data_IF_550913617747
#
_entry.id   IF_550913617747
#
_cell.length_a   1.000
_cell.length_b   1.000
_cell.length_c   1.000
_cell.angle_alpha   90.00
_cell.angle_beta   90.00
_cell.angle_gamma   90.00
#
_symmetry.space_group_name_H-M   'P 1'
#
loop_
_entity.id
_entity.type
_entity.pdbx_description
1 polymer ?
#
# COMPACT_ATOMS: atom_id res chain seq x y z
N UNK A 1 -32.92 11.77 40.09
CA UNK A 1 -31.69 11.97 38.55
C UNK A 1 -32.61 10.71 37.92
N UNK A 2 -33.06 10.61 36.94
CA UNK A 2 -32.98 9.13 36.02
C UNK A 2 -32.23 8.73 35.53
N UNK A 3 -32.83 7.19 35.66
CA UNK A 3 -31.58 6.39 35.51
C UNK A 3 -31.23 6.25 33.86
N UNK A 4 -32.10 6.69 33.21
CA UNK A 4 -32.20 6.79 31.77
C UNK A 4 -30.44 7.78 31.03
N UNK A 5 -30.79 8.48 31.96
CA UNK A 5 -29.33 9.74 31.43
C UNK A 5 -27.55 8.75 32.10
N UNK A 6 -27.68 7.97 32.98
CA UNK A 6 -26.60 7.44 33.31
C UNK A 6 -26.36 5.89 32.44
N UNK A 7 -27.39 5.63 31.85
CA UNK A 7 -27.53 4.08 30.76
C UNK A 7 -26.85 5.29 29.38
N UNK A 8 -27.17 6.02 28.65
CA UNK A 8 -26.67 6.79 28.03
C UNK A 8 -25.48 7.07 27.71
N UNK A 9 -24.61 7.40 28.83
CA UNK A 9 -23.74 7.99 28.83
C UNK A 9 -22.67 6.82 29.33
N UNK A 10 -22.99 5.32 29.34
CA UNK A 10 -22.52 4.03 29.56
C UNK A 10 -22.34 3.59 28.24
N UNK A 11 -23.78 3.55 27.32
CA UNK A 11 -23.29 3.39 25.95
C UNK A 11 -22.64 4.28 25.19
N UNK A 12 -22.32 5.18 25.38
CA UNK A 12 -22.15 6.26 24.73
C UNK A 12 -20.23 5.75 25.12
N UNK A 13 -19.63 5.57 26.09
CA UNK A 13 -18.34 5.37 26.72
C UNK A 13 -18.00 4.23 25.97
N UNK A 14 -18.90 3.38 25.89
CA UNK A 14 -18.55 2.11 25.45
C UNK A 14 -18.51 2.24 23.82
N UNK A 15 -19.51 3.18 22.81
CA UNK A 15 -19.39 3.44 22.02
C UNK A 15 -17.65 3.92 21.59
N UNK A 16 -17.26 5.05 22.44
CA UNK A 16 -16.06 5.57 21.94
C UNK A 16 -15.07 4.35 22.06
N UNK A 17 -15.23 3.69 22.88
CA UNK A 17 -14.05 2.40 23.12
C UNK A 17 -14.16 1.54 21.88
N UNK A 18 -15.28 0.90 21.56
CA UNK A 18 -14.97 0.06 20.24
C UNK A 18 -14.98 1.06 19.28
N UNK A 19 -14.79 1.80 18.73
CA UNK A 19 -14.49 2.64 17.68
C UNK A 19 -13.51 2.90 17.93
N UNK A 20 -12.41 3.11 18.93
CA UNK A 20 -10.36 3.40 19.48
C UNK A 20 -10.42 1.81 19.14
N UNK A 21 -11.05 0.83 19.36
CA UNK A 21 -10.88 -0.66 19.29
C UNK A 21 -10.49 -0.81 17.76
N UNK A 22 -11.42 -0.61 17.00
CA UNK A 22 -11.57 -0.70 15.40
C UNK A 22 -10.50 0.16 14.50
N UNK A 23 -10.29 1.19 15.64
CA UNK A 23 -8.98 1.94 14.50
C UNK A 23 -7.65 1.19 15.00
N UNK A 24 -7.52 0.92 16.12
CA UNK A 24 -5.92 0.63 16.86
C UNK A 24 -6.06 -0.93 16.34
N UNK A 25 -6.91 -1.80 15.32
CA UNK A 25 -7.09 -3.11 15.11
C UNK A 25 -6.35 -3.36 13.44
N UNK A 26 -6.11 -2.01 13.00
CA UNK A 26 -5.46 -2.23 11.58
C UNK A 26 -3.68 -2.60 11.66
N UNK A 27 -3.37 -3.50 10.55
CA UNK A 27 -1.72 -3.74 10.71
C UNK A 27 -1.36 -3.01 10.35
N UNK A 28 -0.32 -2.13 10.46
CA UNK A 28 0.62 -1.08 10.11
C UNK A 28 1.33 -1.64 9.09
N UNK A 29 1.21 -0.85 7.67
CA UNK A 29 2.10 -1.36 6.93
C UNK A 29 3.31 -0.46 7.09
N UNK A 30 3.80 0.53 7.52
CA UNK A 30 4.54 0.94 7.75
C UNK A 30 6.07 -0.17 8.88
N UNK A 31 5.13 -0.64 9.81
CA UNK A 31 5.70 -1.43 10.80
C UNK A 31 6.36 -3.02 10.26
N UNK A 32 4.86 -3.43 9.70
CA UNK A 32 5.48 -4.69 8.47
C UNK A 32 7.02 -4.47 7.87
N UNK A 33 7.10 -3.60 6.93
CA UNK A 33 7.93 -3.17 6.23
C UNK A 33 9.41 -3.05 7.00
N UNK A 34 9.41 -2.12 8.11
CA UNK A 34 10.26 -2.03 9.35
C UNK A 34 11.17 -3.73 9.57
N UNK A 35 9.95 -4.02 10.10
CA UNK A 35 9.99 -5.57 10.34
C UNK A 35 10.67 -6.73 9.58
N UNK A 36 10.36 -6.54 8.31
CA UNK A 36 10.10 -8.20 7.47
C UNK A 36 11.87 -7.44 6.50
N UNK A 37 12.51 -8.72 6.99
CA UNK A 37 13.67 -8.96 6.31
C UNK A 37 13.82 -8.81 4.53
N UNK A 38 12.25 -8.69 4.11
CA UNK A 38 12.50 -8.55 2.44
C UNK A 38 11.73 -7.19 2.10
N UNK A 39 10.86 -6.83 2.87
CA UNK A 39 10.07 -5.57 2.71
C UNK A 39 9.61 -5.95 1.43
N UNK A 40 8.65 -6.92 0.93
CA UNK A 40 8.21 -7.28 -0.11
C UNK A 40 6.07 -6.74 0.05
N UNK A 41 5.62 -5.79 -0.93
CA UNK A 41 4.51 -5.28 -0.84
C UNK A 41 4.06 -6.58 -2.24
N UNK A 42 3.25 -7.60 -1.80
CA UNK A 42 2.74 -8.51 -3.12
C UNK A 42 1.63 -7.77 -3.73
N UNK A 43 1.17 -7.39 -4.70
CA UNK A 43 0.29 -7.55 -5.76
C UNK A 43 -0.75 -8.04 -6.38
N UNK A 44 -1.67 -8.26 -5.73
CA UNK A 44 -2.99 -8.78 -6.73
C UNK A 44 -3.47 -7.93 -7.83
N UNK A 45 -3.30 -7.91 -8.86
CA UNK A 45 -3.75 -7.14 -10.16
C UNK A 45 -4.01 -8.30 -11.29
N UNK A 46 -5.08 -8.55 -11.56
CA UNK A 46 -5.40 -9.03 -12.57
C UNK A 46 -5.34 -8.16 -13.82
N UNK A 47 -5.30 -7.15 -13.96
CA UNK A 47 -5.11 -6.22 -15.89
C UNK A 47 -4.58 -5.47 -15.49
N UNK A 48 -4.17 -4.68 -16.59
CA UNK A 48 -3.02 -3.09 -16.19
C UNK A 48 -3.48 -2.24 -17.87
N UNK A 49 -3.42 -1.27 -18.05
CA UNK A 49 -4.01 -0.51 -19.22
C UNK A 49 -3.05 -0.59 -19.75
N UNK A 50 -1.60 -1.12 -19.66
CA UNK A 50 -0.35 -1.26 -20.48
C UNK A 50 -0.20 -2.97 -21.17
N UNK A 51 -0.56 -3.46 -20.46
CA UNK A 51 -0.29 -5.15 -20.94
C UNK A 51 -2.03 -6.07 -20.83
N UNK A 52 -3.01 -5.09 -21.06
CA UNK A 52 -4.59 -5.87 -20.80
C UNK A 52 -4.38 -6.98 -19.61
N UNK A 53 -5.03 -8.19 -19.73
CA UNK A 53 -5.56 -9.09 -18.64
C UNK A 53 -3.84 -9.83 -18.50
N UNK A 54 -3.73 -9.75 -16.80
CA UNK A 54 -2.21 -10.54 -16.65
C UNK A 54 -2.76 -11.51 -15.86
N UNK A 55 -3.48 -11.87 -15.50
CA UNK A 55 -4.08 -12.97 -14.64
C UNK A 55 -6.35 -12.89 -14.27
N UNK A 56 -6.48 -13.03 -15.41
CA UNK A 56 -8.00 -12.82 -15.68
C UNK A 56 -9.16 -13.19 -14.53
N UNK A 57 -8.78 -14.94 -14.76
CA UNK A 57 -8.81 -15.64 -13.58
C UNK A 57 -8.38 -15.82 -11.96
N UNK A 58 -7.49 -14.60 -11.93
CA UNK A 58 -6.68 -14.67 -10.33
C UNK A 58 -7.49 -14.52 -9.11
N UNK A 59 -7.99 -15.01 -8.78
CA UNK A 59 -8.82 -15.43 -7.12
C UNK A 59 -8.39 -14.47 -6.05
N UNK A 60 -9.15 -13.61 -5.64
CA UNK A 60 -9.05 -12.80 -4.45
C UNK A 60 -9.06 -13.86 -3.12
N UNK A 61 -9.67 -14.54 -3.34
CA UNK A 61 -9.77 -15.59 -2.16
C UNK A 61 -8.75 -16.49 -1.61
N UNK A 62 -7.87 -16.89 -3.10
CA UNK A 62 -6.90 -17.40 -3.09
C UNK A 62 -5.23 -16.88 -2.73
N UNK A 63 -4.97 -16.04 -3.70
CA UNK A 63 -3.47 -15.32 -4.58
C UNK A 63 -3.31 -14.44 -2.81
N UNK A 64 -4.01 -13.60 -2.64
CA UNK A 64 -3.33 -12.70 -1.04
C UNK A 64 -3.01 -13.68 -0.47
N UNK A 65 -3.77 -15.03 0.25
CA UNK A 65 -3.56 -15.79 1.22
C UNK A 65 -2.22 -16.38 0.65
N UNK A 66 -2.11 -16.78 -0.18
CA UNK A 66 -1.10 -17.57 -0.71
C UNK A 66 0.39 -16.94 -1.13
N UNK A 67 -0.30 -15.48 -0.82
CA UNK A 67 1.26 -14.20 -0.62
C UNK A 67 1.81 -14.32 1.06
N UNK A 68 0.68 -13.35 1.51
CA UNK A 68 1.20 -13.72 2.88
C UNK A 68 1.62 -15.34 3.72
N UNK A 69 1.45 -16.33 3.07
CA UNK A 69 1.82 -18.05 3.32
C UNK A 69 3.14 -18.16 2.90
N UNK A 70 3.80 -17.44 2.01
CA UNK A 70 5.08 -17.41 1.18
C UNK A 70 5.62 -16.25 1.85
N UNK A 71 5.29 -15.47 2.57
CA UNK A 71 6.87 -14.19 3.19
C UNK A 71 6.48 -12.76 2.60
N UNK A 72 4.95 -12.74 1.72
CA UNK A 72 4.91 -11.15 1.76
C UNK A 72 4.96 -10.43 3.11
N UNK A 73 5.41 -9.01 2.94
CA UNK A 73 5.18 -8.43 4.06
C UNK A 73 3.80 -7.77 4.13
N UNK A 74 3.16 -7.51 3.30
CA UNK A 74 2.20 -6.71 3.07
C UNK A 74 1.83 -6.94 1.90
N UNK A 75 0.17 -6.70 1.56
CA UNK A 75 -0.67 -6.95 0.09
C UNK A 75 -0.54 -5.44 -0.52
N UNK A 76 -0.39 -5.36 -1.73
CA UNK A 76 -1.55 -4.35 -2.62
C UNK A 76 -2.22 -5.21 -3.20
N UNK A 77 -3.73 -4.45 -3.08
CA UNK A 77 -4.68 -4.61 -3.95
C UNK A 77 -5.75 -3.91 -4.62
N UNK A 78 -5.68 -4.30 -5.98
CA UNK A 78 -6.19 -3.17 -6.78
C UNK A 78 -7.50 -3.34 -7.16
N UNK A 79 -8.23 -2.31 -6.79
CA UNK A 79 -10.01 -1.92 -6.35
C UNK A 79 -10.53 -1.31 -7.61
N UNK A 80 -9.62 -0.57 -8.58
CA UNK A 80 -10.32 0.03 -10.28
C UNK A 80 -10.57 -1.07 -10.97
N UNK A 81 -12.06 -0.88 -11.27
CA UNK A 81 -12.74 -1.84 -12.08
C UNK A 81 -12.46 -1.88 -13.60
N UNK A 82 -12.27 -0.46 -13.81
CA UNK A 82 -12.13 -0.64 -15.19
C UNK A 82 -11.25 -0.97 -16.02
N UNK A 83 -9.87 -0.67 -15.48
CA UNK A 83 -8.85 -0.17 -15.76
C UNK A 83 -8.11 -0.70 -15.78
N UNK A 84 -8.25 -1.29 -14.78
CA UNK A 84 -6.90 -2.68 -13.40
C UNK A 84 -7.91 -4.11 -13.38
N UNK A 85 -9.02 -3.89 -13.86
CA UNK A 85 -10.18 -5.20 -13.31
C UNK A 85 -10.03 -5.64 -11.82
N UNK A 86 -10.10 -4.69 -11.09
CA UNK A 86 -9.96 -4.72 -9.53
C UNK A 86 -11.71 -4.70 -9.38
N UNK A 87 -11.78 -4.60 -7.86
CA UNK A 87 -13.10 -4.25 -7.28
C UNK A 87 -12.59 -4.39 -5.51
N UNK A 88 -13.52 -3.49 -4.91
CA UNK A 88 -13.13 -3.49 -3.55
C UNK A 88 -13.58 -4.76 -2.57
N UNK A 89 -14.49 -5.20 -3.19
CA UNK A 89 -14.72 -6.55 -2.54
C UNK A 89 -13.35 -7.67 -2.88
N UNK A 90 -12.52 -7.38 -3.16
CA UNK A 90 -11.19 -8.25 -3.06
C UNK A 90 -10.55 -8.33 -2.22
N UNK A 91 -10.61 -7.01 -1.32
CA UNK A 91 -9.97 -6.77 0.20
C UNK A 91 -10.78 -7.17 1.42
N UNK A 92 -12.25 -7.44 1.19
CA UNK A 92 -12.90 -7.79 1.83
C UNK A 92 -13.13 -9.27 1.95
N UNK A 93 -13.09 -10.18 0.72
CA UNK A 93 -12.38 -11.35 0.34
C UNK A 93 -11.64 -12.12 0.66
N UNK A 94 -10.30 -11.40 0.56
CA UNK A 94 -8.76 -12.07 0.65
C UNK A 94 -8.78 -11.47 2.80
N UNK A 95 -9.52 -10.95 3.41
CA UNK A 95 -9.69 -10.96 4.71
C UNK A 95 -10.65 -12.29 4.98
N UNK A 96 -11.62 -12.49 4.59
CA UNK A 96 -12.36 -13.64 4.84
C UNK A 96 -11.84 -14.76 4.71
N UNK A 97 -10.59 -14.70 3.89
CA UNK A 97 -9.95 -16.15 3.60
C UNK A 97 -8.69 -16.11 4.52
N UNK A 98 -8.98 -15.25 5.42
CA UNK A 98 -7.59 -15.31 6.67
C UNK A 98 -6.22 -13.91 6.41
N UNK A 99 -6.38 -13.44 5.57
CA UNK A 99 -5.18 -12.66 4.84
C UNK A 99 -5.36 -11.40 6.53
N UNK A 100 -4.20 -11.61 7.48
CA UNK A 100 -4.37 -10.04 8.57
C UNK A 100 -3.11 -9.72 8.37
N UNK A 101 -2.23 -9.85 7.04
CA UNK A 101 -1.16 -8.85 7.38
C UNK A 101 -1.78 -7.55 6.41
N UNK A 102 -0.72 -6.77 6.74
CA UNK A 102 -1.20 -5.28 6.04
C UNK A 102 -1.54 -4.66 4.43
N UNK A 103 -3.07 -4.41 4.29
CA UNK A 103 -3.70 -4.24 2.87
C UNK A 103 -3.51 -3.02 2.06
N UNK A 104 -2.90 -2.23 1.29
CA UNK A 104 -2.65 -1.57 0.58
C UNK A 104 -4.15 -1.16 -0.28
N UNK A 105 -5.53 -0.58 -0.25
CA UNK A 105 -6.57 0.33 -0.87
C UNK A 105 -5.47 0.63 -2.77
N UNK A 106 -4.73 0.29 -2.92
CA UNK A 106 -4.46 0.45 -4.25
C UNK A 106 -5.36 0.93 -5.20
N UNK A 107 -5.88 2.06 -5.26
CA UNK A 107 -7.12 3.14 -6.52
C UNK A 107 -6.48 4.60 -6.36
N UNK A 108 -7.15 4.98 -7.33
CA UNK A 108 -6.79 6.97 -7.45
C UNK A 108 -7.96 7.17 -6.91
N UNK A 109 -7.47 7.53 -5.07
CA UNK A 109 -7.98 8.16 -4.36
C UNK A 109 -8.22 10.04 -4.76
N UNK A 110 -8.96 10.39 -4.93
CA UNK A 110 -9.29 12.10 -5.33
C UNK A 110 -10.11 12.04 -4.62
N UNK A 111 -11.10 11.50 -3.63
CA UNK A 111 -12.64 12.08 -2.64
C UNK A 111 -12.25 11.62 -1.36
N UNK A 112 -12.48 12.26 -0.41
CA UNK A 112 -12.18 11.84 1.00
C UNK A 112 -13.46 10.60 0.95
N UNK A 113 -14.93 9.97 -0.04
CA UNK A 113 -15.67 9.32 -0.01
C UNK A 113 -14.85 7.59 -0.18
N UNK A 114 -13.92 8.12 -1.06
CA UNK A 114 -13.26 6.49 -1.48
C UNK A 114 -12.27 6.04 -0.15
N UNK A 115 -11.90 7.14 0.88
CA UNK A 115 -11.90 6.66 2.15
C UNK A 115 -12.27 5.78 3.05
N UNK A 116 -13.52 6.15 3.11
CA UNK A 116 -15.02 5.26 3.30
C UNK A 116 -15.28 4.03 2.95
N UNK A 117 -14.93 4.00 1.53
CA UNK A 117 -14.90 2.83 0.81
C UNK A 117 -13.74 1.98 1.12
N UNK A 118 -12.92 2.26 1.52
CA UNK A 118 -11.22 1.89 1.96
C UNK A 118 -12.07 1.26 3.38
N UNK A 119 -11.90 2.32 4.34
CA UNK A 119 -12.18 1.43 5.34
C UNK A 119 -13.35 -0.01 5.40
N UNK A 120 -14.46 0.10 4.61
CA UNK A 120 -15.65 -0.62 4.89
C UNK A 120 -15.12 -2.07 4.40
N UNK A 121 -14.15 -2.10 3.10
CA UNK A 121 -13.57 -3.41 2.89
C UNK A 121 -12.20 -3.67 3.93
N UNK A 122 -12.25 -2.90 4.65
CA UNK A 122 -10.83 -3.79 5.54
C UNK A 122 -9.28 -3.46 4.80
N UNK A 123 -9.20 -2.59 4.79
CA UNK A 123 -8.05 -1.91 4.23
C UNK A 123 -6.87 -1.18 5.53
N UNK A 124 -5.73 -1.52 5.30
CA UNK A 124 -5.11 -0.63 6.22
C UNK A 124 -4.62 0.30 5.95
N UNK A 125 -3.99 0.91 4.67
CA UNK A 125 -3.11 1.71 4.01
C UNK A 125 -3.95 2.05 2.74
N UNK A 126 -3.60 3.06 2.54
CA UNK A 126 -4.41 4.05 0.86
C UNK A 126 -3.27 4.41 0.46
N UNK A 127 -3.41 4.75 -1.40
CA UNK A 127 -2.28 5.21 -1.86
C UNK A 127 -2.87 6.45 -2.01
N UNK A 128 -2.14 7.92 -1.73
CA UNK A 128 -2.06 8.88 -3.06
C UNK A 128 -1.53 8.78 -3.92
N UNK A 129 -1.78 9.74 -5.29
CA UNK A 129 -0.85 10.00 -6.03
C UNK A 129 -0.28 11.07 -5.94
N UNK A 130 0.24 11.67 -5.85
CA UNK A 130 1.36 13.18 -5.90
C UNK A 130 0.30 13.88 -7.79
N UNK A 131 0.43 13.31 -8.60
CA UNK A 131 0.04 13.55 -10.53
C UNK A 131 -1.19 13.94 -10.10
N UNK A 132 -2.01 13.35 -9.43
CA UNK A 132 -3.60 13.29 -9.63
C UNK A 132 -4.09 14.30 -8.61
N UNK A 133 -3.40 15.16 -7.73
CA UNK A 133 -3.67 15.64 -6.05
C UNK A 133 -3.01 17.17 -6.43
N UNK A 134 -4.01 18.11 -6.14
CA UNK A 134 -2.98 19.31 -5.20
C UNK A 134 -2.40 19.30 -4.59
N UNK A 135 -1.71 19.74 -3.71
CA UNK A 135 -0.73 19.35 -2.86
C UNK A 135 -1.78 20.10 -1.04
N UNK A 136 -2.77 21.00 -1.46
CA UNK A 136 -3.85 20.88 -0.38
C UNK A 136 -4.95 19.79 -0.46
N UNK A 137 -4.95 19.47 -1.21
CA UNK A 137 -5.93 18.02 -2.03
C UNK A 137 -5.47 17.08 -0.98
N UNK A 138 -4.09 16.58 -1.42
CA UNK A 138 -3.83 15.44 -0.53
C UNK A 138 -3.04 15.61 0.55
N UNK A 139 -2.82 17.17 1.00
CA UNK A 139 -2.59 17.10 2.83
C UNK A 139 -4.17 16.87 3.37
N UNK A 140 -5.59 17.53 2.51
CA UNK A 140 -6.69 17.12 3.38
C UNK A 140 -6.51 15.96 3.34
N UNK A 141 -6.66 14.57 2.27
CA UNK A 141 -6.48 13.71 2.31
C UNK A 141 -5.99 12.89 3.23
N UNK A 142 -4.79 13.38 3.32
CA UNK A 142 -3.55 12.64 4.29
C UNK A 142 -4.26 12.68 5.64
N UNK A 143 -4.75 14.44 5.83
CA UNK A 143 -5.08 14.22 7.19
C UNK A 143 -7.03 13.97 7.79
N UNK A 144 -7.67 12.99 6.91
CA UNK A 144 -8.41 12.32 6.67
C UNK A 144 -8.20 11.08 6.69
N UNK A 145 -7.20 10.78 6.04
CA UNK A 145 -6.54 8.81 6.32
C UNK A 145 -6.40 8.69 7.25
N UNK A 146 -5.63 9.64 8.11
CA UNK A 146 -5.03 9.61 9.64
C UNK A 146 -6.47 9.45 11.04
N UNK A 147 -6.99 10.49 10.86
CA UNK A 147 -8.50 9.99 11.34
C UNK A 147 -9.15 9.20 11.33
N UNK A 148 -9.20 8.60 10.05
CA UNK A 148 -10.15 6.87 9.80
C UNK A 148 -9.05 5.84 10.09
N UNK A 149 -7.90 6.45 10.60
CA UNK A 149 -6.66 5.53 11.38
C UNK A 149 -6.01 4.06 10.13
N UNK A 150 -6.12 5.12 8.96
CA UNK A 150 -5.34 4.19 7.53
C UNK A 150 -3.67 5.13 8.18
N UNK A 151 -2.75 4.18 7.50
CA UNK A 151 -1.39 4.70 6.58
C UNK A 151 -1.44 5.16 5.48
N UNK A 152 -0.74 6.58 4.84
CA UNK A 152 -1.19 6.80 3.93
C UNK A 152 0.21 6.15 2.77
N UNK A 153 0.33 5.46 1.69
CA UNK A 153 1.76 5.47 1.12
C UNK A 153 1.38 6.47 -0.11
N UNK A 154 2.46 7.37 -0.32
CA UNK A 154 2.11 8.99 -0.77
C UNK A 154 3.34 8.76 -2.59
N UNK A 155 2.12 7.77 -3.52
CA UNK A 155 3.17 8.01 -4.50
C UNK A 155 3.38 8.72 -5.73
N UNK A 156 5.00 8.86 -5.79
CA UNK A 156 5.78 10.37 -6.71
C UNK A 156 6.50 9.75 -8.30
N UNK A 157 6.44 10.21 -8.82
CA UNK A 157 7.47 10.02 -10.18
C UNK A 157 8.62 10.99 -10.80
N UNK A 158 8.48 12.17 -10.10
CA UNK A 158 9.43 12.87 -10.66
C UNK A 158 10.00 13.90 -9.62
N UNK A 159 10.88 14.57 -9.30
CA UNK A 159 11.65 15.40 -8.36
C UNK A 159 10.57 16.85 -8.38
N UNK A 160 9.80 16.65 -9.12
CA UNK A 160 8.84 17.84 -8.98
C UNK A 160 8.02 17.75 -7.71
N UNK A 161 7.51 16.23 -7.88
CA UNK A 161 6.50 15.78 -6.74
C UNK A 161 6.85 15.25 -5.50
N UNK A 162 8.54 16.01 -5.10
CA UNK A 162 9.28 15.33 -3.75
C UNK A 162 8.72 16.57 -2.96
N UNK A 163 8.25 17.40 -3.16
CA UNK A 163 7.77 18.44 -2.35
C UNK A 163 6.25 18.02 -1.64
N UNK A 164 5.90 17.18 -1.85
CA UNK A 164 5.10 16.35 -1.39
C UNK A 164 5.27 15.59 0.12
N UNK A 165 6.26 15.11 -0.09
CA UNK A 165 6.89 14.36 1.03
C UNK A 165 7.24 14.96 1.89
N UNK A 166 7.02 16.42 1.87
CA UNK A 166 6.50 17.48 3.20
C UNK A 166 5.37 17.27 4.02
N UNK A 167 4.23 16.54 3.41
CA UNK A 167 3.05 16.66 4.01
C UNK A 167 2.82 15.50 4.87
N UNK A 168 3.94 14.78 5.26
CA UNK A 168 4.14 13.59 6.24
C UNK A 168 3.29 12.58 5.80
N UNK A 169 3.22 11.85 5.10
CA UNK A 169 2.56 10.76 5.02
C UNK A 169 3.59 9.23 5.44
N UNK A 170 2.86 8.45 5.99
CA UNK A 170 3.63 7.39 6.77
C UNK A 170 4.60 6.65 6.13
N UNK A 171 4.22 6.83 4.19
CA UNK A 171 5.32 6.21 3.37
C UNK A 171 5.56 7.17 1.98
N UNK A 172 6.76 7.30 1.36
CA UNK A 172 6.88 7.51 0.37
C UNK A 172 7.10 6.31 -0.70
N UNK A 173 6.45 6.84 -1.87
CA UNK A 173 6.75 5.35 -3.10
C UNK A 173 7.28 6.15 -3.90
N UNK A 174 8.25 5.96 -4.92
CA UNK A 174 8.54 6.17 -6.19
C UNK A 174 8.31 5.09 -6.99
N UNK A 175 7.76 5.36 -7.87
CA UNK A 175 6.68 4.91 -8.85
C UNK A 175 7.67 4.75 -10.52
N UNK A 176 8.36 3.62 -10.83
CA UNK A 176 9.15 3.87 -11.52
C UNK A 176 8.87 3.83 -13.14
N UNK A 177 7.88 3.61 -13.00
CA UNK A 177 6.83 3.66 -14.70
C UNK A 177 6.40 4.72 -14.58
N UNK A 178 6.57 5.55 -16.27
CA UNK A 178 5.98 7.08 -16.26
C UNK A 178 4.92 6.28 -16.66
N UNK A 179 3.76 7.45 -16.04
CA UNK A 179 2.20 7.22 -16.44
C UNK A 179 1.88 8.08 -17.90
N UNK A 180 2.96 8.45 -18.76
CA UNK A 180 2.75 9.06 -20.27
C UNK A 180 2.98 7.50 -21.24
N UNK A 181 4.01 7.60 -20.88
CA UNK A 181 4.71 6.27 -21.94
C UNK A 181 4.92 5.27 -21.90
N UNK A 182 4.65 4.80 -20.15
CA UNK A 182 4.38 3.34 -19.81
C UNK A 182 5.39 2.87 -19.26
N UNK A 183 6.64 3.54 -19.99
CA UNK A 183 8.11 2.76 -19.92
C UNK A 183 8.32 2.82 -18.29
N UNK A 184 9.01 1.39 -17.84
CA UNK A 184 9.46 1.04 -16.37
C UNK A 184 10.72 1.46 -16.27
N UNK A 185 11.41 2.20 -15.50
CA UNK A 185 12.95 2.34 -15.63
C UNK A 185 13.10 2.37 -13.66
N UNK A 186 13.95 1.05 -13.32
CA UNK A 186 14.08 1.37 -11.60
C UNK A 186 14.94 2.12 -11.47
N UNK A 187 16.10 2.91 -12.37
CA UNK A 187 17.23 3.45 -11.91
C UNK A 187 16.23 4.85 -11.31
N UNK A 188 15.14 5.30 -11.82
CA UNK A 188 14.42 6.61 -11.35
C UNK A 188 14.12 6.37 -9.76
N UNK A 189 14.25 5.27 -8.85
CA UNK A 189 13.70 5.18 -7.41
C UNK A 189 15.58 5.70 -6.72
N UNK A 190 16.90 5.17 -7.90
CA UNK A 190 18.22 5.48 -7.52
C UNK A 190 17.96 6.90 -7.64
N UNK A 191 17.98 7.51 -8.71
CA UNK A 191 17.92 8.51 -8.83
C UNK A 191 17.41 9.90 -7.85
N UNK A 192 16.18 9.03 -7.48
CA UNK A 192 15.19 10.27 -6.84
C UNK A 192 15.98 10.21 -5.12
N UNK A 193 16.37 8.78 -5.09
CA UNK A 193 16.76 8.37 -3.43
C UNK A 193 17.03 9.63 -2.15
N UNK A 194 17.81 10.13 -2.80
CA UNK A 194 18.57 10.94 -1.75
C UNK A 194 18.06 11.98 -1.50
N UNK A 195 17.45 12.68 -2.65
CA UNK A 195 16.63 14.05 -2.63
C UNK A 195 15.47 13.49 -2.13
N UNK A 196 14.83 12.62 -1.98
CA UNK A 196 13.25 12.11 -1.22
C UNK A 196 13.75 12.00 0.23
N UNK A 197 15.05 11.16 0.31
CA UNK A 197 15.49 10.98 2.08
C UNK A 197 15.24 12.22 2.33
N UNK A 198 16.38 13.42 1.82
CA UNK A 198 16.29 15.33 2.13
C UNK A 198 14.82 15.52 2.45
N UNK A 199 13.89 15.14 1.83
CA UNK A 199 12.84 16.17 1.44
C UNK A 199 12.00 15.77 3.17
N UNK A 200 12.25 14.06 3.24
CA UNK A 200 10.93 13.77 4.42
C UNK A 200 11.86 14.29 5.73
N UNK A 201 11.37 14.00 6.69
CA UNK A 201 11.65 14.33 8.70
C UNK A 201 12.78 13.23 8.22
N UNK A 202 13.89 13.64 9.29
CA UNK A 202 14.87 13.44 9.91
C UNK A 202 14.67 12.47 11.13
N UNK A 203 13.74 12.09 11.66
CA UNK A 203 13.34 11.73 13.24
C UNK A 203 12.58 10.39 13.00
N UNK A 204 12.41 9.80 13.97
CA UNK A 204 11.49 8.64 14.32
C UNK A 204 10.73 8.27 13.68
N UNK A 205 9.61 9.33 12.99
CA UNK A 205 8.46 9.47 12.44
C UNK A 205 8.78 9.45 10.82
N UNK A 206 9.95 9.38 10.86
CA UNK A 206 10.20 9.58 8.73
C UNK A 206 9.68 8.37 7.98
N UNK A 207 9.10 9.09 6.90
CA UNK A 207 8.34 7.74 6.09
C UNK A 207 9.26 6.63 5.67
N UNK A 208 8.56 5.70 5.37
CA UNK A 208 9.35 4.73 4.77
C UNK A 208 9.13 4.38 3.10
N UNK A 209 10.41 4.42 2.88
CA UNK A 209 10.89 4.57 1.49
C UNK A 209 10.44 3.42 0.47
N UNK A 210 9.25 3.36 -0.37
CA UNK A 210 8.72 2.40 -1.67
C UNK A 210 9.45 2.30 -2.49
N UNK A 211 9.61 1.61 -3.33
CA UNK A 211 10.48 1.33 -4.71
C UNK A 211 9.15 1.29 -5.20
N UNK A 212 8.75 1.32 -6.51
CA UNK A 212 7.27 0.58 -7.02
C UNK A 212 7.36 0.52 -8.38
N UNK A 213 6.65 -0.54 -9.32
CA UNK A 213 6.77 -1.21 -10.26
C UNK A 213 8.45 -1.55 -11.28
N UNK A 214 8.62 -2.40 -12.04
CA UNK A 214 9.73 -2.57 -12.92
C UNK A 214 11.15 -4.02 -11.73
N UNK A 215 10.52 -4.55 -10.52
CA UNK A 215 11.24 -4.74 -10.38
C UNK A 215 11.24 -6.41 -10.35
N UNK A 216 11.96 -7.14 -11.03
CA UNK A 216 11.86 -8.51 -11.74
C UNK A 216 12.80 -9.12 -11.01
N UNK A 217 13.86 -8.76 -10.48
CA UNK A 217 14.89 -9.19 -10.02
C UNK A 217 15.93 -9.08 -8.48
N UNK A 218 15.76 -10.01 -7.52
CA UNK A 218 16.14 -10.04 -6.43
C UNK A 218 17.24 -9.15 -6.03
N UNK A 219 17.91 -9.23 -6.99
CA UNK A 219 19.58 -8.20 -7.19
C UNK A 219 19.06 -6.40 -6.98
N UNK A 220 18.16 -5.92 -7.81
CA UNK A 220 17.59 -4.98 -7.65
C UNK A 220 17.39 -4.42 -6.18
N UNK A 221 16.40 -5.37 -5.57
CA UNK A 221 16.21 -5.38 -4.27
C UNK A 221 17.39 -5.09 -3.28
N UNK A 222 18.26 -5.72 -3.18
CA UNK A 222 19.53 -5.19 -2.67
C UNK A 222 20.32 -3.97 -2.80
N UNK A 223 20.15 -4.11 -4.21
CA UNK A 223 20.88 -2.52 -4.27
C UNK A 223 19.45 -1.21 -3.93
N UNK A 224 18.50 -1.52 -3.98
CA UNK A 224 17.22 -0.65 -2.95
C UNK A 224 17.77 -0.52 -1.90
N UNK A 225 17.52 -1.39 -1.41
CA UNK A 225 18.00 -1.30 -0.03
C UNK A 225 19.21 -0.34 0.53
N UNK A 226 20.46 -1.11 -0.39
CA UNK A 226 21.45 0.61 0.38
C UNK A 226 21.43 1.59 -0.24
N UNK A 227 20.90 2.24 -1.20
CA UNK A 227 20.09 3.00 -1.62
C UNK A 227 18.84 4.25 -0.44
N UNK A 228 18.62 2.81 0.72
CA UNK A 228 17.02 3.31 1.94
C UNK A 228 16.06 2.66 1.15
N UNK A 229 15.64 2.00 0.55
CA UNK A 229 14.16 1.91 0.45
C UNK A 229 13.91 0.87 1.35
N UNK A 230 12.92 0.34 2.08
CA UNK A 230 12.76 -1.02 2.66
C UNK A 230 11.03 -0.91 2.56
N UNK A 231 10.37 -0.23 1.41
CA UNK A 231 9.34 -1.39 0.58
C UNK A 231 9.86 -1.24 -0.65
N UNK A 232 9.25 -2.49 -1.20
CA UNK A 232 9.11 -3.34 -2.74
C UNK A 232 7.77 -3.81 -2.96
N UNK A 233 7.28 -3.02 -4.19
CA UNK A 233 5.81 -3.25 -4.47
C UNK A 233 6.00 -4.17 -5.80
N UNK A 234 5.71 -5.34 -5.78
CA UNK A 234 5.89 -6.01 -7.33
C UNK A 234 4.60 -6.64 -7.00
N UNK A 235 3.85 -6.59 -8.73
CA UNK A 235 2.67 -7.16 -8.86
C UNK A 235 3.24 -8.16 -9.98
N UNK A 236 3.38 -7.92 -11.13
CA UNK A 236 3.22 -8.35 -12.59
C UNK A 236 4.41 -9.86 -12.56
N UNK A 237 5.23 -9.90 -11.96
CA UNK A 237 6.70 -10.66 -11.87
C UNK A 237 6.14 -11.52 -10.77
N UNK A 238 5.25 -11.86 -10.24
CA UNK A 238 4.44 -12.76 -9.53
C UNK A 238 3.16 -13.27 -10.26
N UNK A 239 2.21 -12.58 -10.86
CA UNK A 239 0.53 -12.58 -11.08
C UNK A 239 0.67 -13.21 -12.65
N UNK A 240 2.01 -13.03 -13.67
CA UNK A 240 2.20 -13.44 -14.90
C UNK A 240 2.65 -14.81 -14.45
N UNK A 241 3.16 -15.65 -13.50
CA UNK A 241 3.07 -16.90 -13.61
C UNK A 241 1.91 -17.83 -13.40
N UNK A 242 2.05 -19.20 -13.38
CA UNK A 242 0.37 -20.60 -12.85
C UNK A 242 0.33 -20.33 -11.59
N UNK A 243 1.39 -20.33 -10.51
CA UNK A 243 1.23 -20.16 -9.09
C UNK A 243 1.88 -18.65 -8.63
N UNK A 244 1.27 -17.81 -8.03
CA UNK A 244 1.81 -16.56 -7.83
C UNK A 244 2.42 -16.51 -6.65
N UNK A 245 1.91 -17.33 -5.41
CA UNK A 245 2.45 -17.67 -4.23
C UNK A 245 4.06 -18.38 -4.30
N UNK A 246 3.52 -19.46 -5.11
CA UNK A 246 4.97 -20.02 -5.43
C UNK A 246 6.20 -18.98 -5.81
N UNK A 247 6.10 -18.29 -6.75
CA UNK A 247 7.13 -17.74 -7.48
C UNK A 247 7.88 -16.02 -6.65
N UNK A 248 6.46 -16.12 -5.84
CA UNK A 248 6.99 -15.15 -4.40
C UNK A 248 7.82 -15.77 -3.72
N UNK A 249 7.68 -17.08 -2.96
CA UNK A 249 8.44 -18.24 -2.25
C UNK A 249 9.72 -18.11 -2.90
N UNK A 250 9.97 -18.63 -3.94
CA UNK A 250 11.53 -18.94 -4.71
C UNK A 250 12.06 -17.54 -5.43
N UNK A 251 11.46 -16.15 -5.49
CA UNK A 251 11.95 -14.94 -5.48
C UNK A 251 12.50 -14.27 -4.08
N UNK A 252 11.80 -14.53 -2.79
CA UNK A 252 12.61 -14.05 -1.69
C UNK A 252 13.66 -14.81 -1.15
N UNK A 253 13.45 -16.16 -2.07
CA UNK A 253 14.73 -17.31 -1.19
C UNK A 253 16.20 -16.82 -2.23
N UNK A 254 16.22 -15.92 -3.04
CA UNK A 254 17.48 -15.29 -3.84
C UNK A 254 17.67 -13.70 -3.66
N UNK A 255 16.39 -13.30 -2.53
CA UNK A 255 17.10 -12.07 -1.76
C UNK A 255 18.11 -12.48 -0.77
N UNK A 256 17.79 -13.32 0.04
CA UNK A 256 18.25 -13.58 1.20
C UNK A 256 18.84 -15.18 0.53
N UNK A 257 20.07 -15.38 0.21
CA UNK A 257 20.92 -17.05 0.14
C UNK A 257 21.13 -17.39 1.30
#
# INVERSE_FOLDING_TARGET
MSPMKDILQEIVAHKREELARMRAQKPSLREALLLSDTGIIAEFKRRSPSKGWIKEDGRADLIPLTYQQNGAAALSILTDKDYFGGHDDFIRTARQSGVTIPILYKNFVIDEFQLYEAALCGASAVLLIAACLSVQQCAALIAKAHELGFEVLLEMHSETELEYAKLNPDLCGINNRNLGTFVTDVENSFRLADNLRAACSADDTAPVLVSESGISNPDTIRALRAAGFRGFLIGETFMKTPDPGRALNEFIAKINP
#
